data_IF_464748159356
#
_entry.id   IF_464748159356
#
_cell.length_a   1.000
_cell.length_b   1.000
_cell.length_c   1.000
_cell.angle_alpha   90.00
_cell.angle_beta   90.00
_cell.angle_gamma   90.00
#
_symmetry.space_group_name_H-M   'P 1'
#
loop_
_entity.id
_entity.type
_entity.pdbx_description
1 polymer ?
#
# COMPACT_ATOMS: atom_id res chain seq x y z
N UNK A 1 70.57 -11.42 4.37
CA UNK A 1 69.82 -9.84 2.84
C UNK A 1 69.45 -10.84 1.62
N UNK A 2 68.10 -11.41 2.34
CA UNK A 2 67.74 -12.11 1.17
C UNK A 2 67.18 -11.82 -0.09
N UNK A 3 67.69 -11.78 -1.51
CA UNK A 3 67.47 -11.08 -2.52
C UNK A 3 67.11 -12.22 -3.43
N UNK A 4 64.93 -12.30 -3.13
CA UNK A 4 63.98 -12.83 -3.80
C UNK A 4 64.20 -12.81 -4.91
N UNK A 5 64.65 -13.84 -5.96
CA UNK A 5 64.41 -13.48 -7.56
C UNK A 5 63.07 -13.13 -7.90
N UNK A 6 63.24 -12.33 -9.30
CA UNK A 6 61.58 -11.34 -9.72
C UNK A 6 60.78 -12.33 -10.28
N UNK A 7 61.41 -13.85 -10.33
CA UNK A 7 60.24 -14.69 -11.13
C UNK A 7 59.66 -15.18 -9.29
N UNK A 8 60.17 -15.47 -8.06
CA UNK A 8 59.58 -15.54 -6.88
C UNK A 8 58.74 -14.14 -6.85
N UNK A 9 58.69 -13.18 -7.42
CA UNK A 9 57.91 -12.41 -6.72
C UNK A 9 56.41 -12.45 -7.94
N UNK A 10 56.82 -12.69 -8.82
CA UNK A 10 55.63 -12.95 -9.92
C UNK A 10 54.69 -13.90 -9.24
N UNK A 11 55.68 -15.35 -9.15
CA UNK A 11 55.11 -16.11 -8.53
C UNK A 11 53.82 -16.41 -7.07
N UNK A 12 54.12 -14.98 -6.06
CA UNK A 12 53.51 -15.14 -5.51
C UNK A 12 52.68 -13.85 -5.51
N UNK A 13 52.88 -13.15 -6.54
CA UNK A 13 51.67 -11.98 -6.60
C UNK A 13 50.62 -12.27 -7.69
N UNK A 14 50.32 -12.94 -8.76
CA UNK A 14 49.65 -13.68 -9.01
C UNK A 14 48.65 -14.08 -8.70
N UNK A 15 48.38 -15.28 -7.58
CA UNK A 15 47.53 -15.76 -6.79
C UNK A 15 46.93 -14.63 -5.96
N UNK A 16 47.69 -13.82 -5.47
CA UNK A 16 46.94 -12.96 -4.34
C UNK A 16 46.32 -11.94 -5.08
N UNK A 17 46.44 -11.33 -6.48
CA UNK A 17 45.83 -10.40 -7.54
C UNK A 17 44.15 -11.21 -7.96
N UNK A 18 44.86 -12.22 -8.67
CA UNK A 18 43.85 -13.17 -8.62
C UNK A 18 42.71 -13.56 -7.71
N UNK A 19 42.78 -13.92 -6.44
CA UNK A 19 42.64 -14.32 -5.44
C UNK A 19 41.20 -12.69 -4.69
N UNK A 20 41.85 -11.50 -4.97
CA UNK A 20 41.68 -10.37 -4.97
C UNK A 20 40.70 -10.18 -6.21
N UNK A 21 40.84 -10.24 -7.04
CA UNK A 21 40.01 -10.15 -8.09
C UNK A 21 38.80 -11.02 -8.48
N UNK A 22 39.04 -12.55 -7.99
CA UNK A 22 37.83 -13.11 -7.63
C UNK A 22 36.96 -12.56 -6.46
N UNK A 23 37.45 -12.03 -5.40
CA UNK A 23 36.82 -11.77 -4.09
C UNK A 23 36.24 -10.23 -4.65
N UNK A 24 36.69 -9.42 -5.28
CA UNK A 24 35.89 -8.36 -5.91
C UNK A 24 34.29 -8.69 -6.56
N UNK A 25 34.94 -9.74 -7.42
CA UNK A 25 33.86 -10.15 -8.45
C UNK A 25 32.43 -10.62 -8.00
N UNK A 26 32.99 -11.33 -6.50
CA UNK A 26 31.78 -11.90 -5.57
C UNK A 26 31.22 -11.34 -4.34
N UNK A 27 32.06 -10.35 -4.62
CA UNK A 27 31.96 -9.02 -2.99
C UNK A 27 31.16 -7.89 -4.46
N UNK A 28 31.30 -7.58 -5.24
CA UNK A 28 30.66 -6.70 -6.68
C UNK A 28 29.36 -7.16 -7.23
N UNK A 29 28.27 -7.32 -6.69
CA UNK A 29 27.60 -8.10 -7.64
C UNK A 29 26.99 -7.74 -8.81
N UNK A 30 27.48 -8.18 -9.96
CA UNK A 30 27.69 -7.09 -11.46
C UNK A 30 26.46 -6.53 -11.06
N UNK A 31 26.85 -5.35 -11.52
CA UNK A 31 25.55 -4.32 -11.59
C UNK A 31 24.92 -4.93 -13.18
N UNK A 32 23.84 -5.38 -12.53
CA UNK A 32 23.04 -5.45 -14.29
C UNK A 32 22.68 -4.09 -14.44
N UNK A 33 23.20 -4.28 -15.86
CA UNK A 33 22.75 -2.77 -16.43
C UNK A 33 22.00 -1.77 -15.87
N UNK A 34 22.56 -0.76 -15.32
CA UNK A 34 21.53 0.43 -15.49
C UNK A 34 20.93 1.02 -16.93
N UNK A 35 19.43 0.53 -17.20
CA UNK A 35 18.93 0.53 -18.12
C UNK A 35 17.36 0.43 -18.84
N UNK A 36 17.14 -0.40 -17.76
CA UNK A 36 15.99 -0.40 -18.10
C UNK A 36 14.49 -0.09 -17.17
N UNK A 37 14.65 1.24 -16.76
CA UNK A 37 13.43 1.40 -16.05
C UNK A 37 12.23 1.20 -17.37
N UNK A 38 11.30 -0.12 -16.82
CA UNK A 38 10.57 -0.81 -17.86
C UNK A 38 9.47 0.40 -18.36
N UNK A 39 9.76 0.63 -19.72
CA UNK A 39 9.17 1.61 -20.23
C UNK A 39 8.00 1.43 -20.35
N UNK A 40 6.98 2.47 -19.71
CA UNK A 40 5.75 2.26 -19.23
C UNK A 40 5.32 1.94 -20.83
N UNK A 41 4.51 0.79 -20.70
CA UNK A 41 3.48 0.43 -21.83
C UNK A 41 3.30 1.10 -22.78
N UNK A 42 3.11 1.37 -24.10
CA UNK A 42 2.62 2.33 -24.33
C UNK A 42 1.08 2.57 -24.21
N UNK A 43 0.78 4.05 -24.23
CA UNK A 43 -0.45 4.72 -23.75
C UNK A 43 -1.62 4.61 -24.70
N UNK A 44 -2.73 3.80 -24.09
CA UNK A 44 -3.81 3.63 -24.79
C UNK A 44 -3.96 5.37 -25.00
N UNK A 45 -4.78 5.37 -26.25
CA UNK A 45 -4.86 6.84 -27.06
C UNK A 45 -6.33 7.49 -26.18
N UNK A 46 -6.95 6.41 -25.86
CA UNK A 46 -8.10 6.94 -25.06
C UNK A 46 -8.24 6.60 -23.16
N UNK A 47 -8.63 7.52 -22.74
CA UNK A 47 -9.26 7.25 -21.17
C UNK A 47 -9.73 5.80 -21.07
N UNK A 48 -9.40 4.47 -20.49
CA UNK A 48 -9.87 2.93 -20.16
C UNK A 48 -11.75 3.20 -19.24
N UNK A 49 -12.49 3.10 -19.85
CA UNK A 49 -13.77 3.16 -19.27
C UNK A 49 -13.70 2.30 -17.59
N UNK A 50 -14.70 2.83 -17.52
CA UNK A 50 -14.67 2.12 -15.66
C UNK A 50 -15.23 0.79 -15.83
N UNK A 51 -14.64 -0.12 -15.05
CA UNK A 51 -14.92 -1.23 -14.91
C UNK A 51 -15.69 -2.15 -13.97
N UNK A 52 -16.35 -2.88 -13.84
CA UNK A 52 -17.02 -3.86 -12.96
C UNK A 52 -16.07 -4.80 -12.30
N UNK A 53 -15.91 -5.15 -11.41
CA UNK A 53 -15.45 -6.08 -10.32
C UNK A 53 -16.31 -6.76 -9.72
N UNK A 54 -15.28 -8.35 -9.52
CA UNK A 54 -16.45 -9.08 -8.54
C UNK A 54 -16.74 -8.63 -6.97
N UNK A 55 -17.69 -8.69 -6.63
CA UNK A 55 -18.70 -8.44 -5.24
C UNK A 55 -19.18 -6.82 -5.48
N UNK A 56 -19.15 -6.53 -6.83
CA UNK A 56 -20.41 -5.16 -6.93
C UNK A 56 -19.36 -3.63 -7.28
N UNK A 57 -17.97 -4.44 -6.54
CA UNK A 57 -16.90 -2.95 -6.81
C UNK A 57 -16.56 -2.62 -8.06
N UNK A 58 -15.84 -1.53 -8.30
CA UNK A 58 -15.46 -0.99 -10.05
C UNK A 58 -14.00 -0.24 -9.64
N UNK A 59 -13.25 -0.93 -10.75
CA UNK A 59 -12.39 -0.29 -11.47
C UNK A 59 -12.49 1.34 -11.74
N UNK A 60 -11.65 2.26 -11.00
CA UNK A 60 -12.01 3.86 -11.94
C UNK A 60 -10.58 3.96 -12.28
N UNK A 61 -10.94 2.67 -13.74
CA UNK A 61 -9.70 2.97 -15.22
C UNK A 61 -9.53 4.20 -16.13
N UNK A 62 -10.78 4.81 -15.85
CA UNK A 62 -10.91 6.48 -16.12
C UNK A 62 -10.28 7.22 -15.49
N UNK A 63 -9.89 7.50 -14.12
CA UNK A 63 -8.99 8.24 -13.54
C UNK A 63 -7.76 8.17 -13.82
N UNK A 64 -7.29 7.02 -14.39
CA UNK A 64 -5.79 6.40 -14.63
C UNK A 64 -5.76 7.21 -15.67
N UNK A 65 -4.38 8.14 -15.13
CA UNK A 65 -3.31 8.93 -15.33
C UNK A 65 -4.34 10.52 -16.05
N UNK A 66 -5.29 10.47 -14.79
CA UNK A 66 -5.56 11.92 -14.97
C UNK A 66 -4.55 12.87 -14.35
N UNK A 67 -3.69 14.18 -15.04
CA UNK A 67 -2.69 15.17 -14.34
C UNK A 67 -3.68 15.50 -13.31
N UNK A 68 -4.02 15.45 -12.06
CA UNK A 68 -4.34 15.85 -10.88
C UNK A 68 -3.22 16.87 -10.01
N UNK A 69 -2.25 16.68 -10.84
CA UNK A 69 -0.97 17.76 -9.60
C UNK A 69 0.08 16.43 -9.21
N UNK A 70 1.11 16.79 -8.62
CA UNK A 70 1.60 16.28 -7.69
C UNK A 70 0.73 15.73 -6.75
N UNK A 71 0.68 14.47 -6.33
CA UNK A 71 0.06 13.67 -5.45
C UNK A 71 -1.51 14.28 -4.74
N UNK A 72 -2.18 14.17 -5.51
CA UNK A 72 -3.64 14.56 -5.33
C UNK A 72 -3.86 14.26 -3.89
N UNK A 73 -5.04 15.32 -2.93
CA UNK A 73 -5.50 15.43 -1.97
C UNK A 73 -6.03 13.92 -1.57
N UNK A 74 -5.98 12.86 -0.51
CA UNK A 74 -6.83 11.90 0.10
C UNK A 74 -8.33 12.16 -0.23
N UNK A 75 -8.96 11.25 -0.85
CA UNK A 75 -10.65 11.82 -0.98
C UNK A 75 -10.51 11.32 0.87
N UNK A 76 -11.84 12.93 0.70
CA UNK A 76 -11.62 12.49 2.26
C UNK A 76 -10.59 13.25 3.71
N UNK A 77 -10.02 13.32 3.28
CA UNK A 77 -8.56 13.77 4.06
C UNK A 77 -9.10 14.87 5.17
N UNK A 78 -9.88 16.02 4.91
CA UNK A 78 -10.30 16.76 5.90
C UNK A 78 -11.23 16.41 6.59
N UNK A 79 -11.94 14.95 6.62
CA UNK A 79 -12.46 14.18 7.85
C UNK A 79 -11.97 13.10 8.44
N UNK A 80 -10.58 13.62 8.55
CA UNK A 80 -9.90 12.64 9.27
C UNK A 80 -9.85 13.15 10.49
N UNK A 81 -10.68 12.28 11.76
CA UNK A 81 -10.58 12.93 13.36
C UNK A 81 -9.57 11.92 14.16
N UNK A 82 -9.23 12.48 15.36
CA UNK A 82 -8.75 12.00 15.84
C UNK A 82 -9.28 10.13 16.89
N UNK A 83 -10.62 10.32 16.75
CA UNK A 83 -10.98 9.14 17.17
C UNK A 83 -12.72 9.45 16.50
N UNK A 84 -13.29 8.28 16.09
CA UNK A 84 -12.47 6.37 15.69
C UNK A 84 -11.64 7.19 14.21
N UNK A 85 -10.55 6.44 14.16
CA UNK A 85 -9.73 6.38 13.00
C UNK A 85 -9.05 5.51 12.54
N UNK A 86 -8.63 5.93 11.53
CA UNK A 86 -8.41 4.49 10.81
C UNK A 86 -7.24 4.81 10.79
N UNK A 87 -5.96 3.95 10.83
CA UNK A 87 -4.16 3.98 10.58
C UNK A 87 -4.35 2.57 9.32
N UNK A 88 -3.25 3.27 8.70
CA UNK A 88 -2.58 2.54 7.75
C UNK A 88 -1.24 2.00 8.66
N UNK A 89 -1.58 0.51 8.20
CA UNK A 89 -0.07 -0.48 9.24
C UNK A 89 0.73 -1.19 8.12
N UNK A 90 0.62 -1.13 6.76
CA UNK A 90 1.17 -1.58 5.47
C UNK A 90 0.61 -1.95 4.43
N UNK A 91 1.60 -2.27 3.21
CA UNK A 91 1.27 -2.92 1.68
C UNK A 91 2.29 -3.97 1.45
N UNK A 92 1.41 -4.81 0.60
CA UNK A 92 2.33 -5.71 0.06
C UNK A 92 1.55 -6.71 -0.56
N UNK A 93 2.44 -7.20 -1.71
CA UNK A 93 1.89 -8.25 -2.94
C UNK A 93 2.81 -9.30 -2.72
N UNK A 94 1.71 -10.63 -2.57
CA UNK A 94 1.98 -11.61 -2.17
C UNK A 94 2.10 -12.81 -3.74
N UNK A 95 2.72 -13.57 -4.03
CA UNK A 95 2.30 -14.67 -4.80
C UNK A 95 2.90 -15.61 -3.82
N UNK A 96 1.82 -16.89 -3.49
CA UNK A 96 1.73 -17.80 -2.31
C UNK A 96 2.35 -19.19 -3.30
N UNK A 97 2.57 -18.77 -4.78
CA UNK A 97 3.41 -19.75 -5.19
C UNK A 97 2.14 -20.89 -6.03
N UNK A 98 2.49 -21.86 -6.70
CA UNK A 98 1.84 -22.67 -7.68
C UNK A 98 1.21 -23.90 -6.89
N UNK A 99 -0.28 -23.50 -6.94
CA UNK A 99 -1.47 -24.49 -6.57
C UNK A 99 -1.22 -24.11 -5.00
N UNK A 100 -0.90 -23.05 -4.57
CA UNK A 100 -1.72 -22.55 -3.04
C UNK A 100 -1.99 -20.76 -2.84
N UNK A 101 -2.93 -20.17 -3.72
CA UNK A 101 -3.71 -19.23 -4.63
C UNK A 101 -3.64 -18.62 -5.74
N UNK A 102 -3.75 -17.21 -5.46
CA UNK A 102 -3.14 -16.50 -6.54
C UNK A 102 -2.86 -14.97 -6.25
N UNK A 103 -1.61 -14.68 -6.90
CA UNK A 103 -1.20 -13.72 -6.52
C UNK A 103 -2.08 -12.15 -6.35
N UNK A 104 -1.92 -11.46 -5.11
CA UNK A 104 -2.83 -10.69 -4.55
C UNK A 104 -2.16 -9.41 -4.12
N UNK A 105 -2.32 -8.44 -3.62
CA UNK A 105 -1.61 -7.15 -3.16
C UNK A 105 -2.96 -6.89 -2.21
N UNK A 106 -2.36 -6.73 -0.72
CA UNK A 106 -3.36 -6.45 0.56
C UNK A 106 -2.82 -4.87 0.71
N UNK A 107 -3.75 -4.25 1.57
CA UNK A 107 -3.60 -3.09 2.24
C UNK A 107 -3.88 -3.19 3.93
N UNK A 108 -3.22 -3.14 4.91
CA UNK A 108 -3.40 -4.14 6.32
C UNK A 108 -3.68 -2.15 6.61
N UNK A 109 -4.61 -2.52 7.78
CA UNK A 109 -4.88 -1.16 8.21
C UNK A 109 -5.99 -1.91 9.20
N UNK A 110 -5.64 -0.60 10.41
CA UNK A 110 -6.64 -1.07 11.75
C UNK A 110 -7.15 0.34 12.15
N UNK A 111 -8.33 0.14 12.23
CA UNK A 111 -9.82 0.57 13.70
C UNK A 111 -9.24 0.67 14.77
N UNK A 112 -9.60 1.98 15.17
CA UNK A 112 -9.60 2.52 16.70
C UNK A 112 -9.90 3.33 17.21
N UNK A 113 -10.49 3.30 18.34
CA UNK A 113 -11.94 3.81 18.86
C UNK A 113 -11.30 4.52 20.28
N UNK A 114 -11.93 5.94 20.80
CA UNK A 114 -12.17 6.12 21.66
C UNK A 114 -12.72 5.87 22.94
N UNK A 115 -13.09 6.31 24.06
CA UNK A 115 -13.52 6.02 25.47
C UNK A 115 -14.76 4.94 25.45
N UNK A 116 -15.50 4.92 23.68
CA UNK A 116 -17.19 4.48 23.66
C UNK A 116 -16.69 3.02 22.99
N UNK A 117 -17.12 2.13 23.05
CA UNK A 117 -17.30 1.13 22.20
C UNK A 117 -17.93 1.25 20.44
N UNK A 118 -17.16 0.77 19.13
CA UNK A 118 -18.05 1.00 17.91
C UNK A 118 -18.02 -0.12 17.67
N UNK A 119 -19.04 -0.42 16.95
CA UNK A 119 -19.87 -1.38 16.39
C UNK A 119 -19.54 -1.36 15.22
N UNK A 120 -19.49 -2.33 14.38
CA UNK A 120 -19.08 -2.18 12.66
C UNK A 120 -20.03 -3.36 12.82
N UNK A 121 -20.89 -3.00 11.22
CA UNK A 121 -21.57 -4.26 10.87
C UNK A 121 -20.50 -5.10 10.15
N UNK A 122 -21.81 -6.29 9.80
CA UNK A 122 -20.82 -7.22 9.08
C UNK A 122 -21.60 -7.82 7.78
N UNK A 123 -21.03 -7.77 6.91
CA UNK A 123 -19.22 -7.60 6.38
C UNK A 123 -19.01 -6.12 6.65
N UNK A 124 -17.54 -5.59 7.23
CA UNK A 124 -17.82 -4.50 7.74
C UNK A 124 -17.68 -3.39 6.29
N UNK A 125 -17.92 -2.59 5.88
CA UNK A 125 -17.82 -1.92 5.10
C UNK A 125 -18.50 -2.32 4.03
N UNK A 126 -19.32 -3.46 3.53
CA UNK A 126 -19.41 -3.70 2.70
C UNK A 126 -20.31 -2.85 1.19
N UNK A 127 -19.10 -2.79 0.33
CA UNK A 127 -19.32 -1.82 -0.71
C UNK A 127 -19.06 -0.48 -0.43
N UNK A 128 -18.06 -0.32 0.22
CA UNK A 128 -18.20 1.32 1.11
C UNK A 128 -16.66 1.72 1.05
N UNK A 129 -15.66 0.53 0.84
CA UNK A 129 -14.13 1.02 0.55
C UNK A 129 -14.13 1.09 -0.59
N UNK A 130 -12.93 2.66 -0.44
CA UNK A 130 -12.40 3.15 -1.69
C UNK A 130 -10.80 2.85 -1.67
N UNK A 131 -10.12 2.55 -2.11
CA UNK A 131 -8.48 2.23 -2.07
C UNK A 131 -8.23 3.11 -3.61
N UNK A 132 -6.95 3.64 -3.20
CA UNK A 132 -6.45 4.63 -4.64
C UNK A 132 -5.01 4.73 -4.06
N UNK A 133 -4.13 4.05 -5.35
CA UNK A 133 -2.68 4.06 -4.96
C UNK A 133 -2.02 5.05 -6.01
N UNK A 134 -1.49 6.47 -5.48
CA UNK A 134 -0.69 7.24 -6.10
C UNK A 134 0.53 7.04 -6.11
N UNK A 135 1.25 6.94 -7.36
CA UNK A 135 2.74 6.73 -7.76
C UNK A 135 3.47 8.16 -7.15
N UNK A 136 5.12 8.45 -7.07
CA UNK A 136 5.75 9.53 -6.58
C UNK A 136 6.23 9.96 -8.14
N UNK A 137 6.20 11.43 -7.46
CA UNK A 137 6.75 12.42 -8.29
C UNK A 137 5.39 12.99 -8.87
N UNK A 138 4.16 12.86 -8.51
CA UNK A 138 3.18 13.04 -9.95
C UNK A 138 3.02 12.20 -11.19
N UNK A 139 3.35 10.87 -10.43
CA UNK A 139 3.00 10.05 -11.82
C UNK A 139 1.60 9.55 -11.86
N UNK A 140 0.95 10.29 -10.79
CA UNK A 140 -0.51 9.86 -10.74
C UNK A 140 -0.94 9.10 -10.24
N UNK A 141 -2.09 8.42 -10.44
CA UNK A 141 -3.13 7.42 -10.41
C UNK A 141 -2.04 5.87 -10.98
N UNK A 142 -2.10 4.99 -10.05
CA UNK A 142 -1.19 3.76 -10.31
C UNK A 142 -2.02 2.32 -10.20
N UNK A 143 -3.72 3.07 -9.44
CA UNK A 143 -4.72 1.69 -9.26
C UNK A 143 -5.93 2.57 -8.42
N UNK A 144 -6.83 2.20 -8.79
CA UNK A 144 -8.44 3.08 -8.03
C UNK A 144 -9.54 1.94 -8.29
N UNK A 145 -9.95 1.83 -6.80
CA UNK A 145 -11.19 1.18 -7.25
C UNK A 145 -12.15 1.42 -5.80
N UNK A 146 -13.48 1.68 -6.39
CA UNK A 146 -14.32 1.91 -5.60
C UNK A 146 -15.50 0.95 -4.80
N UNK A 147 -16.13 0.91 -4.21
CA UNK A 147 -17.03 -0.32 -3.64
C UNK A 147 -16.38 -1.79 -3.23
N UNK A 148 -15.20 -1.95 -2.44
CA UNK A 148 -14.59 -3.28 -1.92
C UNK A 148 -15.10 -2.76 -0.81
N UNK A 149 -15.16 -4.61 -0.15
CA UNK A 149 -15.32 -4.62 1.29
C UNK A 149 -13.97 -4.79 1.93
N UNK A 150 -14.31 -4.50 3.14
CA UNK A 150 -12.50 -4.91 4.43
C UNK A 150 -13.26 -6.34 4.87
N UNK A 151 -11.84 -7.03 4.84
CA UNK A 151 -11.78 -8.07 5.69
C UNK A 151 -11.72 -8.46 6.90
N UNK A 152 -11.64 -8.54 7.96
CA UNK A 152 -11.39 -8.61 9.59
C UNK A 152 -10.50 -9.34 9.29
N UNK A 153 -9.04 -8.95 9.83
CA UNK A 153 -8.23 -10.49 10.73
C UNK A 153 -6.97 -10.29 11.69
N UNK A 154 -6.88 -11.22 12.01
CA UNK A 154 -5.93 -11.72 13.19
C UNK A 154 -4.67 -10.52 13.08
N UNK A 155 -4.03 -10.14 14.01
CA UNK A 155 -2.81 -9.39 14.33
C UNK A 155 -1.91 -10.44 14.16
N UNK A 156 -1.84 -11.47 13.81
CA UNK A 156 -0.72 -12.60 13.48
C UNK A 156 -0.39 -12.19 12.44
N UNK A 157 1.51 -12.91 12.45
CA UNK A 157 1.74 -12.50 10.99
C UNK A 157 1.58 -14.44 10.55
N UNK A 158 1.53 -15.01 9.07
CA UNK A 158 0.25 -14.18 8.66
C UNK A 158 -1.01 -14.26 8.77
N UNK A 159 -1.94 -12.99 8.62
CA UNK A 159 -2.88 -13.00 9.23
C UNK A 159 -3.79 -13.84 8.25
N UNK A 160 -5.11 -13.91 9.60
CA UNK A 160 -6.03 -14.89 8.79
C UNK A 160 -7.33 -14.08 9.19
N UNK A 161 -8.19 -14.26 8.38
CA UNK A 161 -9.83 -13.75 8.26
C UNK A 161 -10.22 -14.51 9.59
N UNK A 162 -10.99 -13.40 9.85
CA UNK A 162 -11.82 -13.65 11.12
C UNK A 162 -13.88 -13.70 10.81
N UNK A 163 -13.86 -15.12 10.79
CA UNK A 163 -15.54 -15.17 10.85
C UNK A 163 -16.63 -13.73 11.42
N UNK A 164 -17.44 -13.55 10.80
CA UNK A 164 -18.33 -12.25 11.44
C UNK A 164 -19.16 -12.99 12.35
N UNK A 165 -19.11 -11.99 13.35
CA UNK A 165 -19.92 -12.20 14.69
C UNK A 165 -21.37 -11.93 14.65
N UNK A 166 -22.45 -12.47 14.62
CA UNK A 166 -24.28 -12.37 14.85
C UNK A 166 -23.92 -10.76 15.75
N UNK A 167 -24.13 -9.70 14.60
CA UNK A 167 -24.46 -8.45 15.04
C UNK A 167 -23.37 -7.39 14.65
N UNK A 168 -22.44 -8.19 14.38
CA UNK A 168 -21.17 -7.71 13.56
C UNK A 168 -19.81 -7.27 14.36
N UNK A 169 -19.27 -6.54 14.16
CA UNK A 169 -17.51 -6.50 14.98
C UNK A 169 -17.57 -5.15 15.87
N UNK A 170 -17.54 -5.58 17.20
CA UNK A 170 -17.66 -4.51 18.33
C UNK A 170 -16.14 -3.93 18.49
N UNK A 171 -15.80 -2.92 18.52
CA UNK A 171 -14.27 -2.35 18.65
C UNK A 171 -14.29 -2.00 20.32
N UNK A 172 -14.15 -2.57 21.01
CA UNK A 172 -13.55 -1.84 22.77
C UNK A 172 -12.55 -0.76 22.56
N UNK A 173 -12.94 -0.11 23.83
CA UNK A 173 -11.97 0.74 24.11
C UNK A 173 -10.50 0.21 24.57
N UNK A 174 -10.05 1.07 23.94
CA UNK A 174 -8.19 0.15 24.17
C UNK A 174 -7.89 -0.84 23.41
N UNK A 175 -9.04 -1.17 21.96
CA UNK A 175 -8.50 -2.12 21.10
C UNK A 175 -8.72 -1.83 19.99
N UNK A 176 -7.82 -2.79 18.89
CA UNK A 176 -8.37 -2.14 17.42
C UNK A 176 -9.06 -3.63 17.13
N UNK A 177 -9.26 -2.87 15.57
CA UNK A 177 -9.84 -3.85 14.82
C UNK A 177 -8.93 -4.29 13.48
N UNK A 178 -8.52 -5.21 12.83
CA UNK A 178 -7.43 -5.42 12.07
C UNK A 178 -8.33 -5.22 10.80
N UNK A 179 -7.95 -5.18 9.64
CA UNK A 179 -8.69 -5.01 8.67
C UNK A 179 -7.67 -5.49 7.34
N UNK A 180 -8.04 -6.02 6.36
CA UNK A 180 -6.91 -6.13 5.24
C UNK A 180 -8.42 -5.83 4.10
N UNK A 181 -7.60 -5.41 3.43
CA UNK A 181 -8.49 -4.94 2.09
C UNK A 181 -7.38 -5.68 0.76
N UNK A 182 -7.80 -6.23 0.08
CA UNK A 182 -7.51 -6.71 -1.38
C UNK A 182 -7.51 -6.15 -2.52
N UNK A 183 -6.40 -5.52 -3.53
CA UNK A 183 -6.41 -4.58 -4.59
C UNK A 183 -6.62 -5.78 -5.80
N UNK A 184 -7.79 -5.65 -6.33
CA UNK A 184 -7.69 -6.42 -7.47
C UNK A 184 -7.25 -6.26 -8.84
N UNK A 185 -6.35 -7.00 -8.90
CA UNK A 185 -5.89 -6.84 -10.50
C UNK A 185 -6.29 -6.22 -11.88
N UNK A 186 -7.60 -6.42 -11.71
CA UNK A 186 -8.39 -5.17 -12.94
C UNK A 186 -8.45 -4.24 -12.32
N UNK A 187 -8.27 -3.55 -11.13
CA UNK A 187 -8.35 -2.30 -10.73
C UNK A 187 -7.15 -0.93 -11.02
N UNK A 188 -5.95 -2.49 -11.37
CA UNK A 188 -4.63 -1.27 -11.90
C UNK A 188 -4.87 -0.69 -13.26
N UNK A 189 -4.15 0.68 -13.30
CA UNK A 189 -4.19 1.19 -14.34
C UNK A 189 -2.61 0.55 -15.89
N UNK A 190 -2.86 1.13 -16.59
CA UNK A 190 -2.09 0.40 -17.74
C UNK A 190 -0.36 0.28 -17.51
N UNK A 191 -0.01 -0.77 -17.03
CA UNK A 191 1.50 -0.44 -16.89
C UNK A 191 1.91 -0.80 -15.43
N UNK A 192 0.76 -1.13 -14.73
CA UNK A 192 1.39 -1.44 -13.54
C UNK A 192 1.14 -3.20 -13.07
N UNK A 193 1.41 -3.88 -12.30
CA UNK A 193 1.20 -5.19 -12.00
C UNK A 193 1.06 -4.91 -10.55
N UNK A 194 0.39 -5.69 -9.84
CA UNK A 194 0.43 -6.21 -7.95
C UNK A 194 1.75 -6.17 -7.74
N UNK A 195 2.68 -6.39 -8.31
CA UNK A 195 4.21 -6.27 -7.80
C UNK A 195 4.68 -4.57 -7.48
N UNK A 196 4.76 -3.99 -8.91
CA UNK A 196 4.95 -2.60 -9.02
C UNK A 196 3.99 -1.29 -8.95
N UNK A 197 3.09 -1.76 -8.60
CA UNK A 197 1.74 -0.96 -8.04
C UNK A 197 2.39 -0.35 -6.65
N UNK A 198 3.30 -0.77 -5.62
CA UNK A 198 3.33 -0.29 -4.36
C UNK A 198 4.79 -0.06 -4.31
N UNK A 199 5.87 -0.23 -5.62
CA UNK A 199 7.02 0.25 -5.42
C UNK A 199 7.40 1.35 -5.13
N UNK A 200 8.47 1.63 -4.67
CA UNK A 200 9.35 2.87 -5.00
C UNK A 200 9.88 2.91 -5.76
N UNK A 201 10.25 4.48 -6.68
CA UNK A 201 11.43 4.80 -7.10
C UNK A 201 12.21 5.75 -7.14
N UNK A 202 13.62 5.62 -6.88
CA UNK A 202 14.05 4.27 -7.12
C UNK A 202 13.85 3.15 -5.95
N UNK A 203 14.08 1.79 -6.57
CA UNK A 203 14.26 0.83 -5.89
C UNK A 203 15.32 1.22 -4.57
N UNK A 204 14.66 0.46 -3.68
CA UNK A 204 15.64 0.94 -1.91
C UNK A 204 15.76 2.15 -1.47
N UNK A 205 14.99 3.33 -2.31
CA UNK A 205 15.02 4.64 -1.30
C UNK A 205 14.45 4.27 0.01
N UNK A 206 15.05 5.36 0.84
CA UNK A 206 13.99 5.60 2.13
C UNK A 206 13.79 7.31 2.13
N UNK A 207 13.39 7.75 0.85
CA UNK A 207 12.77 8.86 0.81
C UNK A 207 11.12 8.73 0.69
N UNK A 208 10.65 9.10 1.33
CA UNK A 208 8.92 8.96 1.47
C UNK A 208 8.08 9.93 -0.09
N UNK A 209 9.52 10.52 -0.85
CA UNK A 209 8.76 11.10 -2.01
C UNK A 209 8.68 10.13 -3.24
N UNK A 210 9.61 9.28 -3.05
CA UNK A 210 10.04 8.21 -3.98
C UNK A 210 9.23 6.74 -4.25
N UNK A 211 8.41 6.97 -2.68
CA UNK A 211 6.92 6.27 -2.35
C UNK A 211 6.08 6.53 -3.04
N UNK A 212 5.44 5.13 -3.53
CA UNK A 212 3.65 5.14 -3.68
C UNK A 212 2.82 6.30 -2.57
N UNK A 213 2.10 7.08 -2.50
CA UNK A 213 0.95 7.18 -1.69
C UNK A 213 -0.09 5.99 -1.60
N UNK A 214 -0.62 5.62 -0.59
CA UNK A 214 -1.88 4.71 -0.52
C UNK A 214 -2.86 5.47 0.40
N UNK A 215 -3.97 5.57 -0.56
CA UNK A 215 -5.06 5.96 0.59
C UNK A 215 -6.30 5.16 0.04
N UNK A 216 -6.89 5.04 1.64
CA UNK A 216 -7.78 4.21 2.00
C UNK A 216 -8.83 5.03 2.81
N UNK A 217 -10.49 4.87 1.77
CA UNK A 217 -11.26 5.73 2.83
C UNK A 217 -12.52 4.21 3.02
N UNK A 218 -12.68 4.43 4.41
CA UNK A 218 -14.03 3.28 4.97
C UNK A 218 -15.11 4.21 5.35
N UNK A 219 -16.29 3.99 4.88
CA UNK A 219 -17.25 4.81 4.94
C UNK A 219 -18.63 3.15 5.97
N UNK A 220 -18.85 3.81 6.91
CA UNK A 220 -19.84 3.01 7.56
C UNK A 220 -20.76 4.49 8.47
N UNK A 221 -22.01 3.93 8.33
CA UNK A 221 -23.09 4.66 9.27
C UNK A 221 -23.24 4.72 11.05
N UNK A 222 -22.29 3.12 11.26
CA UNK A 222 -21.93 3.42 12.97
C UNK A 222 -20.80 4.80 13.15
N UNK A 223 -19.78 4.85 12.01
CA UNK A 223 -19.22 5.82 12.37
C UNK A 223 -19.37 7.40 12.29
N UNK A 224 -20.40 7.18 12.05
CA UNK A 224 -21.47 8.79 11.61
C UNK A 224 -22.14 9.06 12.98
N UNK A 225 -22.75 7.66 13.53
CA UNK A 225 -23.33 7.82 14.92
C UNK A 225 -22.47 7.68 16.37
N UNK A 226 -21.52 7.14 15.93
CA UNK A 226 -20.03 7.28 17.14
C UNK A 226 -19.89 8.60 17.28
N UNK A 227 -19.77 9.59 16.01
CA UNK A 227 -19.08 10.70 15.78
C UNK A 227 -20.27 11.85 17.43
N UNK A 228 -21.18 11.39 16.00
CA UNK A 228 -22.21 12.49 16.48
C UNK A 228 -22.58 12.56 18.20
N UNK A 229 -22.52 10.86 18.37
CA UNK A 229 -22.46 10.95 19.96
C UNK A 229 -21.35 11.62 20.87
N UNK A 230 -20.51 11.27 20.63
CA UNK A 230 -19.08 11.87 20.68
C UNK A 230 -19.11 13.67 21.03
N UNK A 231 -19.60 13.79 19.86
CA UNK A 231 -19.62 15.45 19.70
C UNK A 231 -20.58 16.27 19.88
N UNK A 232 -22.07 15.70 20.24
CA UNK A 232 -22.89 16.08 20.09
C UNK A 232 -23.77 17.01 18.96
N UNK A 233 -23.23 16.54 18.47
CA UNK A 233 -23.53 17.46 16.67
C UNK A 233 -24.55 16.61 16.08
N UNK A 234 -25.55 16.93 15.51
CA UNK A 234 -26.36 16.33 14.90
C UNK A 234 -25.66 14.98 13.57
N UNK A 235 -25.98 14.18 13.79
CA UNK A 235 -26.10 12.92 13.18
C UNK A 235 -25.67 13.33 11.46
N UNK A 236 -26.95 14.26 11.00
CA UNK A 236 -26.84 14.18 9.64
C UNK A 236 -25.80 14.98 8.84
N UNK A 237 -25.02 16.25 10.23
CA UNK A 237 -23.61 16.66 9.28
C UNK A 237 -22.88 16.09 9.92
N UNK A 238 -22.65 15.04 10.03
CA UNK A 238 -21.54 14.34 10.66
C UNK A 238 -20.68 13.09 9.72
N UNK A 239 -19.70 13.17 9.09
CA UNK A 239 -19.34 12.18 8.43
C UNK A 239 -19.39 10.66 9.02
N UNK A 240 -19.44 9.63 8.12
CA UNK A 240 -19.26 8.27 8.05
C UNK A 240 -17.76 7.75 7.60
N UNK A 241 -16.83 8.48 7.44
CA UNK A 241 -16.05 8.10 6.86
C UNK A 241 -14.66 8.09 7.86
N UNK A 242 -13.50 6.75 7.54
CA UNK A 242 -12.70 7.01 8.22
C UNK A 242 -11.66 7.20 6.83
N UNK A 243 -10.52 7.61 7.31
CA UNK A 243 -9.73 8.11 5.87
C UNK A 243 -8.20 7.79 6.19
N UNK A 244 -7.31 7.07 5.90
CA UNK A 244 -5.74 6.89 5.71
C UNK A 244 -5.17 6.62 4.75
N UNK A 245 -3.65 7.30 4.93
CA UNK A 245 -2.83 7.78 3.80
C UNK A 245 -1.62 6.77 4.52
N UNK A 246 -0.71 6.43 3.53
CA UNK A 246 0.34 6.16 3.98
C UNK A 246 1.64 6.46 4.45
N UNK A 247 1.75 7.93 3.65
CA UNK A 247 2.48 9.06 3.96
C UNK A 247 2.54 9.88 4.50
N UNK A 248 1.66 10.26 6.01
CA UNK A 248 1.53 11.51 5.90
C UNK A 248 2.69 12.17 5.59
N UNK A 249 2.82 13.32 5.08
CA UNK A 249 3.76 14.44 5.06
C UNK A 249 4.06 14.55 6.51
N UNK A 250 5.53 14.68 6.95
CA UNK A 250 6.09 15.72 8.59
C UNK A 250 5.15 16.70 8.14
N UNK A 251 4.56 17.02 9.64
CA UNK A 251 4.50 17.99 9.46
C UNK A 251 5.49 18.86 10.13
N UNK A 252 6.01 19.88 8.87
CA UNK A 252 7.08 20.48 8.99
C UNK A 252 6.27 21.60 10.38
N UNK A 253 5.70 21.33 11.19
CA UNK A 253 5.97 22.23 12.40
C UNK A 253 7.31 22.83 12.61
N UNK A 254 7.72 23.87 11.67
CA UNK A 254 8.08 25.44 11.95
C UNK A 254 7.59 26.52 11.01
#
# INVERSE_FOLDING_TARGET
MFRLSLRSWLLLTVPVVALLVIAALLSFPSTRSRGDTPALPPVPATPLPDAPLPGGATAQLSTCRVDDGPRPRAVGEGERDALPRLTYGGYGAEDPGPGRGRPHFTVHMAVAVGHRPLLLGAPVSKGRVTLDVFGPHGEGRRASVRGLTATVVTDDFPSKAVPPPPGGFRIAPGRTLSLDVELPAAALCPGYTLFTVGACSPERTNDAQDCPVVTLTLSDPAVRDYRAAVTGRNPASTSDRLVAVSLEPEFSGA
#
